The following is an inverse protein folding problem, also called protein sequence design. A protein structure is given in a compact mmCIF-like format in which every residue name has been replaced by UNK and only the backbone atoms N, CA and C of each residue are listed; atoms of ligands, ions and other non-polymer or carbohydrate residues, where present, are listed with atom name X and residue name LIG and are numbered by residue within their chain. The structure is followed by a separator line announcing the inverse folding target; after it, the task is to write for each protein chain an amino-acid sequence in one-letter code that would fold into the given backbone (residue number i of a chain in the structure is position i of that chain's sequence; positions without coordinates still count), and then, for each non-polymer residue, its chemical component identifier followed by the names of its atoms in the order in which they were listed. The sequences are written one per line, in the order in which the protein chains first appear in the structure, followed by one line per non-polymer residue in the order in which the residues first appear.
data_IF_624639978524
#
_entry.id   IF_624639978524
#
_cell.length_a   1.000
_cell.length_b   1.000
_cell.length_c   1.000
_cell.angle_alpha   90.00
_cell.angle_beta   90.00
_cell.angle_gamma   90.00
#
_symmetry.space_group_name_H-M   'P 1'
#
loop_
_entity.id
_entity.type
_entity.pdbx_description
1 polymer ?
#
# COMPACT_ATOMS: atom_id res chain seq x y z
N UNK A 1 -13.04 -14.45 -12.15
CA UNK A 1 -12.08 -14.94 -12.70
C UNK A 1 -11.13 -14.75 -11.59
N UNK A 2 -10.47 -13.54 -11.69
CA UNK A 2 -9.70 -13.20 -10.25
C UNK A 2 -9.83 -13.79 -8.90
N UNK A 3 -10.79 -13.94 -8.88
CA UNK A 3 -11.27 -14.39 -7.45
C UNK A 3 -11.37 -15.76 -7.03
N UNK A 4 -11.23 -16.46 -8.12
CA UNK A 4 -11.47 -18.07 -8.12
C UNK A 4 -9.35 -18.44 -8.14
N UNK A 5 -9.15 -17.56 -9.03
CA UNK A 5 -7.36 -17.79 -8.82
C UNK A 5 -7.24 -17.60 -7.39
N UNK A 6 -7.21 -17.04 -6.65
CA UNK A 6 -7.06 -16.27 -5.29
C UNK A 6 -7.63 -17.33 -4.60
N UNK A 7 -8.71 -17.80 -4.27
CA UNK A 7 -9.21 -19.02 -4.11
C UNK A 7 -8.37 -20.09 -4.12
N UNK A 8 -7.88 -20.56 -5.59
CA UNK A 8 -7.30 -21.59 -5.89
C UNK A 8 -5.99 -21.13 -5.06
N UNK A 9 -5.08 -20.51 -5.05
CA UNK A 9 -3.60 -20.25 -4.22
C UNK A 9 -3.79 -20.02 -2.88
N UNK A 10 -5.16 -19.47 -2.29
CA UNK A 10 -5.26 -19.38 -0.63
C UNK A 10 -5.05 -21.05 -0.18
N UNK A 11 -5.68 -21.64 -0.63
CA UNK A 11 -6.41 -23.38 -0.76
C UNK A 11 -5.37 -24.41 -1.15
N UNK A 12 -4.59 -23.80 -2.06
CA UNK A 12 -3.51 -24.92 -2.52
C UNK A 12 -2.37 -25.45 -1.90
N UNK A 13 -2.34 -26.58 -2.04
CA UNK A 13 -0.64 -27.38 -0.83
C UNK A 13 0.13 -27.51 -1.98
N UNK A 14 1.55 -27.19 -2.32
CA UNK A 14 2.75 -27.80 -2.47
C UNK A 14 2.83 -29.37 -2.49
N UNK A 15 2.82 -30.09 -3.06
CA UNK A 15 3.56 -31.58 -3.05
C UNK A 15 4.95 -31.62 -2.71
N UNK A 16 5.63 -32.18 -2.20
CA UNK A 16 6.67 -33.19 -1.84
C UNK A 16 7.52 -32.26 -0.75
N UNK A 17 6.88 -31.71 0.50
CA UNK A 17 7.54 -31.35 1.63
C UNK A 17 7.20 -31.99 2.81
N UNK A 18 8.28 -31.58 3.66
CA UNK A 18 8.49 -32.08 5.26
C UNK A 18 8.37 -31.72 6.36
N UNK A 19 7.83 -31.74 7.23
CA UNK A 19 7.68 -30.73 8.57
C UNK A 19 9.15 -30.85 9.60
N UNK A 20 9.61 -29.79 10.16
CA UNK A 20 10.64 -30.36 10.96
C UNK A 20 11.91 -29.97 10.02
N UNK A 21 12.22 -28.59 9.32
CA UNK A 21 13.27 -27.78 8.86
C UNK A 21 14.33 -27.56 9.41
N UNK A 22 15.56 -28.17 8.82
CA UNK A 22 16.86 -27.85 9.43
C UNK A 22 17.58 -27.14 7.45
N UNK A 23 18.06 -26.35 8.09
CA UNK A 23 19.12 -25.87 6.48
C UNK A 23 20.15 -26.85 6.89
N UNK A 24 20.77 -27.79 6.09
CA UNK A 24 22.15 -28.55 5.72
C UNK A 24 23.41 -27.54 6.84
N UNK A 25 23.96 -27.71 6.93
CA UNK A 25 25.55 -27.10 7.23
C UNK A 25 26.83 -27.57 6.32
N UNK A 26 26.32 -29.19 5.74
CA UNK A 26 27.05 -29.34 4.78
C UNK A 26 26.15 -29.82 3.59
N UNK A 27 26.82 -29.28 2.36
CA UNK A 27 26.40 -29.97 1.35
C UNK A 27 27.60 -30.64 0.50
N UNK A 28 27.12 -31.66 -1.08
CA UNK A 28 28.16 -32.06 -2.06
C UNK A 28 27.66 -30.47 -3.54
N UNK A 29 29.00 -30.98 -3.47
CA UNK A 29 29.51 -30.24 -4.80
C UNK A 29 30.54 -30.50 -5.25
N UNK A 30 30.85 -30.93 -6.87
CA UNK A 30 31.67 -31.89 -7.50
C UNK A 30 32.86 -32.66 -6.84
N UNK A 31 31.69 -33.79 -5.87
CA UNK A 31 32.06 -34.68 -5.42
C UNK A 31 32.65 -34.10 -4.24
N UNK A 32 32.49 -33.39 -3.56
CA UNK A 32 33.50 -32.54 -2.16
C UNK A 32 32.35 -32.12 -1.39
N UNK A 33 32.76 -32.63 -0.33
CA UNK A 33 31.85 -32.33 0.87
C UNK A 33 31.70 -30.68 1.77
N UNK A 34 31.39 -29.68 1.27
CA UNK A 34 31.62 -28.11 1.53
C UNK A 34 30.53 -27.86 2.80
N UNK A 35 30.95 -27.18 3.43
CA UNK A 35 30.57 -26.37 4.96
C UNK A 35 30.09 -24.87 4.52
N UNK A 36 28.72 -24.83 4.75
CA UNK A 36 28.09 -23.53 4.67
C UNK A 36 28.61 -22.95 6.02
N UNK A 37 29.10 -21.11 5.19
CA UNK A 37 28.85 -20.53 6.60
C UNK A 37 28.01 -18.99 6.27
N UNK A 38 27.78 -18.91 7.63
CA UNK A 38 26.80 -17.81 7.84
C UNK A 38 27.54 -16.80 8.36
N UNK A 39 27.23 -15.22 7.77
CA UNK A 39 27.00 -13.94 8.13
C UNK A 39 25.92 -13.53 8.44
N UNK A 40 25.74 -13.43 10.23
CA UNK A 40 25.42 -12.86 10.97
C UNK A 40 23.66 -13.14 10.44
N UNK A 41 23.21 -14.09 10.55
CA UNK A 41 22.20 -14.76 9.62
C UNK A 41 22.01 -14.65 8.37
N UNK A 42 23.10 -15.03 7.21
CA UNK A 42 23.03 -14.95 6.24
C UNK A 42 24.17 -15.83 5.80
N UNK A 43 24.00 -16.94 4.69
CA UNK A 43 24.33 -17.66 3.71
C UNK A 43 25.60 -16.75 3.40
N UNK A 44 26.75 -17.15 3.82
CA UNK A 44 27.66 -16.55 3.18
C UNK A 44 28.44 -17.30 1.88
N UNK A 45 29.12 -17.70 1.97
CA UNK A 45 29.32 -18.91 1.37
C UNK A 45 29.86 -20.44 1.54
N UNK A 46 30.35 -21.01 0.99
CA UNK A 46 30.56 -22.66 1.13
C UNK A 46 32.07 -22.57 1.34
N UNK A 47 32.58 -23.55 2.10
CA UNK A 47 34.20 -23.81 2.55
C UNK A 47 34.54 -25.34 2.31
N UNK A 48 35.75 -25.72 1.76
CA UNK A 48 36.23 -27.29 1.60
C UNK A 48 36.94 -27.52 3.43
N UNK A 49 36.20 -27.92 4.26
CA UNK A 49 37.09 -28.16 5.50
C UNK A 49 38.44 -29.32 4.93
N UNK A 50 37.88 -30.29 4.38
CA UNK A 50 39.36 -30.95 3.64
C UNK A 50 40.41 -30.23 2.77
N UNK A 51 40.55 -28.97 2.47
CA UNK A 51 41.28 -28.50 1.67
C UNK A 51 41.38 -27.23 2.11
N UNK A 52 41.74 -27.14 3.75
CA UNK A 52 42.29 -25.86 4.82
C UNK A 52 41.22 -24.91 4.55
N UNK A 53 39.87 -24.55 4.21
CA UNK A 53 38.62 -24.41 4.73
C UNK A 53 38.71 -23.48 3.00
N UNK A 54 39.35 -23.61 2.22
CA UNK A 54 38.79 -23.24 0.83
C UNK A 54 37.60 -22.82 0.51
N UNK A 55 37.57 -21.37 0.62
CA UNK A 55 36.12 -20.73 -0.48
C UNK A 55 36.13 -21.63 -2.03
N UNK A 56 34.49 -22.56 -1.50
CA UNK A 56 34.72 -22.74 -3.08
C UNK A 56 33.40 -22.31 -3.57
N UNK A 57 32.15 -21.65 -2.74
CA UNK A 57 31.26 -21.45 -3.94
C UNK A 57 31.05 -20.00 -3.01
N UNK A 58 30.45 -19.17 -3.60
CA UNK A 58 30.96 -17.53 -2.40
C UNK A 58 29.78 -16.89 -3.25
N UNK A 59 29.55 -15.94 -2.18
CA UNK A 59 28.41 -14.89 -2.82
C UNK A 59 29.10 -13.77 -2.61
N UNK A 60 29.83 -13.43 -3.62
CA UNK A 60 30.33 -12.01 -3.93
C UNK A 60 29.73 -11.48 -4.88
N UNK A 61 29.92 -9.91 -4.72
CA UNK A 61 29.22 -8.84 -5.87
C UNK A 61 30.64 -8.59 -6.64
N UNK A 62 31.02 -7.78 -7.81
CA UNK A 62 32.18 -7.98 -9.05
C UNK A 62 33.28 -7.11 -8.27
N UNK A 63 33.08 -6.32 -7.04
CA UNK A 63 33.93 -5.35 -6.15
C UNK A 63 34.60 -6.35 -4.92
N UNK A 64 33.76 -7.77 -4.77
CA UNK A 64 34.37 -8.88 -4.00
C UNK A 64 33.66 -8.46 -2.55
N UNK A 65 32.70 -7.58 -2.51
CA UNK A 65 31.71 -7.67 -1.48
C UNK A 65 30.45 -8.60 -1.22
N UNK A 66 30.68 -9.32 0.45
CA UNK A 66 29.91 -10.34 0.37
C UNK A 66 28.94 -10.17 0.39
N UNK A 67 27.90 -10.88 -0.93
CA UNK A 67 26.34 -10.68 -0.80
C UNK A 67 25.61 -11.97 0.15
N UNK A 68 25.04 -11.30 1.27
CA UNK A 68 24.35 -11.99 1.94
C UNK A 68 23.23 -11.57 2.32
N UNK A 69 22.50 -13.10 2.57
CA UNK A 69 20.84 -13.60 2.47
C UNK A 69 20.77 -13.99 4.17
N UNK A 70 19.79 -13.22 4.59
CA UNK A 70 18.82 -13.75 5.53
C UNK A 70 18.52 -14.83 5.88
N UNK A 71 19.41 -16.12 6.85
CA UNK A 71 19.39 -17.48 6.62
C UNK A 71 17.21 -17.52 7.09
N UNK A 72 17.12 -16.63 7.84
CA UNK A 72 15.72 -16.32 8.52
C UNK A 72 14.58 -15.99 7.76
N UNK A 73 15.32 -15.32 6.67
CA UNK A 73 14.29 -15.41 5.55
C UNK A 73 13.49 -16.62 4.93
N UNK A 74 12.49 -16.91 4.56
CA UNK A 74 11.70 -17.61 4.77
C UNK A 74 12.09 -19.13 4.09
N UNK A 75 11.68 -19.74 3.84
CA UNK A 75 12.56 -21.38 3.38
C UNK A 75 12.82 -21.20 1.85
N UNK A 76 11.37 -20.29 1.17
CA UNK A 76 11.59 -20.49 -0.12
C UNK A 76 12.41 -18.92 -0.83
N UNK A 77 13.19 -17.99 0.34
CA UNK A 77 14.28 -17.49 -0.09
C UNK A 77 15.39 -17.89 -0.19
N UNK A 78 15.65 -18.82 0.64
CA UNK A 78 16.73 -19.66 0.69
C UNK A 78 17.08 -20.92 -0.63
N UNK A 79 15.81 -21.47 -0.79
CA UNK A 79 15.79 -22.14 -1.72
C UNK A 79 16.17 -21.79 -3.59
N UNK A 80 16.25 -19.84 -3.47
CA UNK A 80 16.72 -19.48 -4.55
C UNK A 80 18.30 -18.77 -4.30
N UNK A 81 18.83 -18.88 -3.33
CA UNK A 81 20.24 -18.76 -3.26
C UNK A 81 20.80 -19.07 -4.31
N UNK A 82 21.78 -18.51 -5.06
CA UNK A 82 23.05 -18.63 -5.71
C UNK A 82 24.48 -18.00 -5.55
N UNK A 83 25.12 -19.17 -5.69
CA UNK A 83 26.19 -19.41 -5.85
C UNK A 83 27.28 -19.17 -6.72
N UNK A 84 28.38 -18.59 -6.88
CA UNK A 84 29.28 -18.08 -7.96
C UNK A 84 30.57 -18.94 -8.01
N UNK A 85 30.81 -20.17 -8.36
CA UNK A 85 31.80 -20.67 -8.22
C UNK A 85 33.31 -20.02 -8.83
N UNK A 86 34.61 -20.52 -8.68
CA UNK A 86 35.55 -19.86 -8.64
C UNK A 86 35.78 -19.94 -10.45
N UNK A 87 35.36 -20.86 -11.51
CA UNK A 87 34.96 -20.36 -12.82
C UNK A 87 34.03 -19.77 -13.23
N UNK A 88 33.16 -18.82 -12.16
CA UNK A 88 32.26 -17.95 -12.58
C UNK A 88 30.58 -18.74 -12.62
N UNK A 89 30.43 -19.63 -12.55
CA UNK A 89 29.12 -21.00 -12.79
C UNK A 89 28.39 -20.22 -11.84
N UNK A 90 27.32 -19.72 -12.36
CA UNK A 90 26.30 -19.90 -11.23
C UNK A 90 25.52 -21.25 -10.66
N UNK A 91 25.53 -20.66 -9.66
CA UNK A 91 25.05 -22.47 -8.96
C UNK A 91 23.73 -21.82 -7.73
N UNK A 92 22.15 -22.87 -8.05
CA UNK A 92 21.01 -22.38 -7.17
C UNK A 92 21.53 -23.35 -5.93
N UNK A 93 21.02 -23.11 -4.86
CA UNK A 93 20.55 -23.39 -3.92
C UNK A 93 19.30 -23.78 -3.95
N UNK A 94 18.80 -25.38 -3.90
CA UNK A 94 17.58 -25.97 -3.99
C UNK A 94 17.32 -26.65 -2.64
N UNK A 95 16.20 -27.53 -2.85
CA UNK A 95 15.60 -28.04 -1.23
C UNK A 95 16.20 -29.05 -0.79
N UNK A 96 17.28 -29.64 -1.77
CA UNK A 96 17.36 -30.63 -1.08
C UNK A 96 19.07 -30.11 -0.12
N UNK A 97 19.43 -28.93 0.08
CA UNK A 97 19.88 -28.46 1.03
C UNK A 97 19.55 -28.55 2.69
N UNK A 98 18.05 -28.97 2.78
CA UNK A 98 17.81 -29.38 3.87
C UNK A 98 18.39 -30.55 4.55
N UNK A 99 18.10 -30.93 5.87
CA UNK A 99 18.24 -31.93 6.42
C UNK A 99 17.34 -32.00 7.88
N UNK A 100 16.95 -33.31 8.32
CA UNK A 100 16.07 -33.86 9.68
C UNK A 100 17.84 -33.44 10.77
N UNK A 101 16.99 -33.96 11.98
CA UNK A 101 18.32 -33.93 13.31
C UNK A 101 19.01 -35.34 12.94
N UNK A 102 18.88 -35.91 11.93
CA UNK A 102 19.61 -36.90 11.62
C UNK A 102 20.88 -37.24 10.82
N UNK A 103 20.61 -35.77 9.91
CA UNK A 103 21.69 -35.21 9.13
C UNK A 103 21.15 -36.06 7.89
N UNK A 104 19.52 -36.61 7.24
CA UNK A 104 19.16 -36.89 6.56
C UNK A 104 18.69 -36.18 5.57
N UNK A 105 18.82 -35.99 4.32
CA UNK A 105 18.06 -35.05 3.19
C UNK A 105 16.53 -35.35 3.42
N UNK A 106 16.42 -33.95 3.73
CA UNK A 106 14.47 -33.41 3.69
C UNK A 106 14.36 -32.51 2.35
N UNK A 107 12.65 -32.63 2.33
CA UNK A 107 11.88 -31.46 1.59
C UNK A 107 11.41 -31.21 2.31
N UNK A 108 11.32 -29.85 2.49
CA UNK A 108 10.36 -29.23 4.05
C UNK A 108 9.06 -29.52 3.77
N UNK A 109 8.41 -29.35 4.68
CA UNK A 109 6.83 -29.47 4.45
C UNK A 109 6.45 -27.79 4.28
N UNK A 110 5.28 -28.34 2.70
CA UNK A 110 5.01 -26.74 2.60
C UNK A 110 3.15 -26.93 3.75
N UNK A 111 2.72 -25.38 3.35
CA UNK A 111 1.96 -25.25 4.06
C UNK A 111 0.99 -24.82 3.21
N UNK A 112 -0.97 -24.96 3.42
CA UNK A 112 -1.24 -24.60 2.45
C UNK A 112 -1.67 -23.09 2.45
N UNK A 113 -1.90 -22.60 1.32
CA UNK A 113 -1.96 -21.10 1.01
C UNK A 113 -0.23 -20.48 0.90
N UNK A 114 0.56 -21.53 0.91
CA UNK A 114 2.15 -20.76 0.70
C UNK A 114 2.78 -20.10 -0.94
N UNK A 115 1.93 -20.25 -1.37
CA UNK A 115 1.81 -19.62 -2.73
C UNK A 115 1.29 -18.56 -2.82
N UNK A 116 -0.25 -17.93 -1.86
CA UNK A 116 -1.06 -17.06 -1.87
C UNK A 116 -0.49 -15.82 -2.11
N UNK A 117 0.51 -14.97 -2.15
CA UNK A 117 0.84 -13.73 -2.63
C UNK A 117 0.67 -13.44 -4.16
N UNK A 118 0.72 -11.98 -3.96
CA UNK A 118 0.13 -11.60 -5.23
C UNK A 118 1.23 -11.59 -6.69
N UNK A 119 2.75 -12.04 -6.12
CA UNK A 119 3.35 -12.16 -7.56
C UNK A 119 2.93 -13.49 -7.90
N UNK A 120 2.85 -14.42 -6.92
CA UNK A 120 2.27 -16.01 -7.85
C UNK A 120 0.95 -16.02 -8.65
N UNK A 121 0.12 -15.22 -7.69
CA UNK A 121 -1.02 -14.73 -8.90
C UNK A 121 -1.03 -14.73 -10.14
N UNK A 122 0.38 -13.06 -9.98
CA UNK A 122 0.34 -12.40 -11.39
C UNK A 122 1.11 -12.96 -12.46
N UNK A 123 2.06 -13.96 -12.11
CA UNK A 123 2.95 -14.65 -12.62
C UNK A 123 1.66 -16.25 -13.03
N UNK A 124 1.41 -16.83 -12.75
CA UNK A 124 -0.10 -17.48 -12.76
C UNK A 124 -1.00 -17.07 -14.66
N UNK A 125 -1.23 -15.72 -13.83
CA UNK A 125 -2.09 -14.93 -15.07
C UNK A 125 -1.00 -14.91 -16.12
N UNK A 126 0.74 -15.32 -16.20
CA UNK A 126 1.07 -14.67 -16.74
C UNK A 126 0.93 -16.17 -18.10
N UNK A 127 0.85 -17.41 -17.42
CA UNK A 127 0.65 -18.64 -18.32
C UNK A 127 0.28 -18.63 -19.49
N UNK A 128 0.32 -19.69 -20.43
CA UNK A 128 -1.01 -20.23 -21.38
C UNK A 128 -2.03 -20.11 -21.10
N UNK A 129 -3.44 -19.68 -21.33
CA UNK A 129 -4.69 -19.96 -21.05
C UNK A 129 -5.16 -21.80 -20.72
N UNK A 130 -5.11 -22.15 -21.81
CA UNK A 130 -5.13 -23.61 -21.52
C UNK A 130 -4.59 -23.83 -20.10
N UNK A 131 -3.63 -24.17 -19.74
CA UNK A 131 -3.05 -24.52 -18.76
C UNK A 131 -3.69 -23.84 -17.15
N UNK A 132 -4.03 -22.20 -17.79
CA UNK A 132 -4.55 -21.81 -16.48
C UNK A 132 -5.54 -22.51 -16.56
N UNK A 133 -7.00 -22.71 -17.08
CA UNK A 133 -8.18 -23.13 -16.95
C UNK A 133 -7.90 -23.70 -16.88
N UNK A 134 -7.20 -25.40 -17.31
CA UNK A 134 -7.34 -26.97 -16.90
C UNK A 134 -6.74 -27.02 -15.55
N UNK A 135 -5.97 -25.93 -14.54
CA UNK A 135 -5.50 -25.86 -13.70
C UNK A 135 -7.28 -25.64 -12.43
N UNK A 136 -7.71 -24.58 -13.49
CA UNK A 136 -9.07 -23.68 -12.30
C UNK A 136 -10.34 -24.67 -12.68
N UNK A 137 -10.23 -25.43 -13.70
CA UNK A 137 -11.58 -26.07 -13.93
C UNK A 137 -11.78 -27.86 -13.22
N UNK A 138 -10.16 -27.98 -12.94
CA UNK A 138 -9.99 -29.06 -11.97
C UNK A 138 -10.24 -29.03 -10.76
N UNK A 139 -10.23 -27.55 -9.81
CA UNK A 139 -10.93 -27.87 -9.01
C UNK A 139 -11.99 -27.58 -8.50
N UNK A 140 -12.37 -28.35 -8.06
CA UNK A 140 -14.06 -28.85 -7.01
C UNK A 140 -14.27 -27.35 -6.57
N UNK A 141 -13.65 -27.13 -5.66
CA UNK A 141 -13.68 -26.44 -4.49
C UNK A 141 -14.34 -24.60 -5.18
N UNK A 142 -13.50 -24.23 -6.48
CA UNK A 142 -14.21 -23.09 -7.16
C UNK A 142 -14.75 -23.24 -8.50
N UNK A 143 -15.84 -24.67 -8.45
CA UNK A 143 -16.18 -24.56 -9.52
C UNK A 143 -17.69 -23.53 -9.82
N UNK A 144 -18.51 -23.10 -8.90
CA UNK A 144 -19.10 -22.06 -9.15
C UNK A 144 -18.80 -20.68 -9.54
N UNK A 145 -17.34 -20.40 -9.12
CA UNK A 145 -16.82 -18.99 -9.40
C UNK A 145 -16.56 -19.26 -10.96
N UNK A 146 -15.81 -20.28 -11.51
CA UNK A 146 -15.56 -20.85 -13.09
C UNK A 146 -16.98 -21.30 -13.61
N UNK A 147 -18.02 -21.22 -13.37
CA UNK A 147 -19.12 -21.62 -13.82
C UNK A 147 -19.41 -20.58 -15.40
N UNK A 148 -19.21 -19.83 -15.30
CA UNK A 148 -19.27 -18.59 -15.99
C UNK A 148 -18.59 -18.93 -17.89
N UNK A 149 -17.14 -19.34 -16.89
CA UNK A 149 -16.50 -19.61 -18.03
C UNK A 149 -16.57 -21.53 -18.85
N UNK A 150 -17.16 -22.69 -18.11
CA UNK A 150 -17.45 -23.70 -18.29
C UNK A 150 -17.56 -23.55 -19.94
N UNK A 151 -18.61 -23.18 -20.14
CA UNK A 151 -19.27 -23.26 -21.97
C UNK A 151 -18.21 -22.97 -22.69
N UNK A 152 -17.54 -22.00 -22.83
CA UNK A 152 -16.47 -21.37 -23.11
C UNK A 152 -15.02 -22.06 -23.22
N UNK A 153 -14.81 -22.78 -22.53
CA UNK A 153 -14.08 -24.02 -22.44
C UNK A 153 -14.02 -25.11 -22.62
N UNK A 154 -15.09 -25.55 -22.55
CA UNK A 154 -15.40 -27.42 -22.83
C UNK A 154 -15.55 -27.27 -24.57
N UNK A 155 -16.30 -25.77 -25.38
CA UNK A 155 -15.90 -26.08 -26.47
C UNK A 155 -14.87 -25.38 -27.10
N UNK A 156 -13.82 -25.65 -26.52
CA UNK A 156 -12.76 -25.24 -26.58
C UNK A 156 -12.77 -23.98 -27.68
N UNK A 157 -13.46 -22.49 -27.05
CA UNK A 157 -13.70 -21.64 -27.72
C UNK A 157 -12.75 -20.20 -27.16
N UNK A 158 -11.13 -20.50 -27.56
CA UNK A 158 -9.99 -19.82 -26.48
C UNK A 158 -9.88 -18.39 -27.37
N UNK A 159 -10.73 -17.59 -28.11
CA UNK A 159 -10.65 -16.40 -28.75
C UNK A 159 -11.75 -15.99 -27.99
N UNK A 160 -12.81 -16.41 -27.00
CA UNK A 160 -13.87 -15.90 -26.25
C UNK A 160 -13.35 -16.08 -25.05
N UNK A 161 -12.40 -17.07 -24.11
CA UNK A 161 -11.60 -16.81 -22.98
C UNK A 161 -10.75 -15.70 -22.96
N UNK A 162 -9.87 -15.96 -23.65
CA UNK A 162 -8.74 -14.29 -24.26
C UNK A 162 -9.60 -13.16 -24.37
N UNK A 163 -11.18 -13.23 -24.44
CA UNK A 163 -12.01 -12.19 -24.23
C UNK A 163 -12.06 -11.65 -22.86
N UNK A 164 -12.28 -12.51 -22.65
CA UNK A 164 -12.75 -12.79 -20.88
C UNK A 164 -12.23 -12.30 -20.11
N UNK A 165 -10.79 -12.79 -20.65
CA UNK A 165 -9.92 -12.77 -18.98
C UNK A 165 -8.56 -11.45 -20.09
N UNK A 166 -8.54 -11.38 -21.14
CA UNK A 166 -7.81 -10.77 -21.94
C UNK A 166 -7.21 -8.79 -20.73
N UNK A 167 -8.74 -8.34 -20.73
CA UNK A 167 -8.89 -6.69 -20.65
C UNK A 167 -7.90 -7.07 -19.07
N UNK A 168 -8.50 -7.83 -17.82
CA UNK A 168 -7.92 -8.27 -16.43
C UNK A 168 -6.25 -8.37 -16.71
N UNK A 169 -6.00 -9.43 -17.92
CA UNK A 169 -4.28 -9.16 -17.86
C UNK A 169 -3.77 -8.24 -18.23
N UNK A 170 -4.23 -7.04 -19.04
CA UNK A 170 -3.38 -6.36 -19.83
C UNK A 170 -3.46 -5.04 -18.43
N UNK A 171 -4.57 -5.36 -17.56
CA UNK A 171 -4.56 -4.26 -16.13
C UNK A 171 -3.48 -4.77 -15.18
N UNK A 172 -3.31 -5.84 -14.97
CA UNK A 172 -2.39 -6.56 -14.10
C UNK A 172 -0.89 -6.07 -14.59
N UNK A 173 -0.66 -6.59 -15.84
CA UNK A 173 0.78 -6.58 -17.01
C UNK A 173 1.85 -5.23 -15.96
N UNK A 174 1.29 -4.33 -15.93
CA UNK A 174 1.73 -3.19 -15.28
C UNK A 174 2.34 -3.90 -13.65
N UNK A 175 2.06 -4.80 -12.73
CA UNK A 175 2.33 -4.98 -11.53
C UNK A 175 3.56 -6.60 -11.65
N UNK A 176 3.77 -6.57 -13.38
CA UNK A 176 4.37 -7.68 -13.46
C UNK A 176 6.30 -7.10 -13.72
N UNK A 177 6.60 -7.00 -12.69
CA UNK A 177 7.74 -6.34 -12.42
C UNK A 177 8.65 -6.91 -11.40
N UNK A 178 10.29 -7.27 -11.36
CA UNK A 178 10.92 -7.83 -10.31
C UNK A 178 10.79 -7.20 -8.98
N UNK A 179 10.72 -5.78 -9.24
CA UNK A 179 10.36 -4.95 -7.62
C UNK A 179 8.86 -5.36 -7.29
N UNK A 180 7.94 -4.74 -8.42
CA UNK A 180 6.62 -5.53 -7.54
C UNK A 180 6.69 -6.95 -6.71
N UNK A 181 7.67 -8.09 -7.49
CA UNK A 181 7.31 -9.23 -7.04
C UNK A 181 8.03 -9.33 -5.82
N UNK A 182 9.25 -8.78 -5.21
CA UNK A 182 10.46 -8.12 -3.93
C UNK A 182 9.02 -8.05 -2.95
N UNK A 183 8.16 -7.15 -3.24
CA UNK A 183 7.19 -6.62 -1.72
C UNK A 183 6.27 -7.21 -1.99
N UNK A 184 5.95 -8.04 -2.85
CA UNK A 184 4.59 -8.75 -2.80
C UNK A 184 4.84 -10.31 -2.37
N UNK A 185 6.48 -10.98 -2.43
CA UNK A 185 7.07 -12.03 -1.63
C UNK A 185 7.55 -11.72 -0.40
N UNK A 186 7.39 -10.42 0.01
CA UNK A 186 8.36 -10.09 1.57
C UNK A 186 6.93 -10.17 2.42
N UNK A 187 7.24 -10.71 3.65
CA UNK A 187 6.29 -10.71 5.23
C UNK A 187 6.89 -9.98 6.22
N UNK A 188 8.11 -8.60 6.15
CA UNK A 188 8.60 -7.98 6.78
C UNK A 188 7.64 -6.81 7.61
N UNK A 189 6.51 -6.48 7.38
CA UNK A 189 5.50 -5.83 7.74
C UNK A 189 4.60 -6.30 8.20
N UNK A 190 3.82 -6.35 9.61
CA UNK A 190 2.39 -6.39 9.53
C UNK A 190 1.83 -5.35 9.84
N UNK A 191 0.89 -5.40 9.31
CA UNK A 191 -0.30 -4.39 9.37
C UNK A 191 -1.33 -3.65 9.89
N UNK A 192 -1.08 -4.62 10.99
CA UNK A 192 -1.37 -4.10 12.30
C UNK A 192 -0.69 -2.83 13.52
N UNK A 193 -0.52 -2.00 12.80
CA UNK A 193 0.17 -0.70 13.26
C UNK A 193 -0.57 -0.22 14.16
N UNK A 194 -1.70 -0.26 14.79
CA UNK A 194 -2.40 0.28 16.58
C UNK A 194 -2.53 -1.02 16.95
N UNK A 195 -1.72 -2.15 17.38
CA UNK A 195 -1.71 -3.51 17.84
C UNK A 195 -0.75 -2.65 19.39
N UNK A 196 -1.49 -3.10 20.27
CA UNK A 196 -1.09 -2.54 21.60
C UNK A 196 0.34 -3.01 21.96
N UNK A 197 0.36 -4.28 21.87
CA UNK A 197 1.46 -5.30 22.25
C UNK A 197 3.32 -4.12 21.07
N UNK A 198 2.73 -4.16 20.01
CA UNK A 198 3.80 -3.85 18.68
C UNK A 198 3.41 -2.38 18.38
N UNK A 199 2.54 -1.79 18.88
CA UNK A 199 2.39 -0.16 17.97
C UNK A 199 3.84 0.16 17.11
N UNK A 200 3.05 0.90 15.39
CA UNK A 200 4.41 0.99 14.98
C UNK A 200 3.89 2.34 14.07
N UNK A 201 4.75 3.06 13.24
CA UNK A 201 4.26 4.04 11.96
C UNK A 201 4.85 2.98 11.39
N UNK A 202 3.24 3.38 9.95
CA UNK A 202 3.69 3.24 8.32
C UNK A 202 3.82 4.10 7.54
N UNK A 203 4.81 4.69 6.72
CA UNK A 203 4.74 6.07 6.07
C UNK A 203 4.58 5.29 4.68
N UNK A 204 3.72 5.71 4.08
CA UNK A 204 3.48 5.00 2.32
C UNK A 204 4.10 6.13 1.64
N UNK A 205 5.21 5.94 0.77
CA UNK A 205 5.32 6.76 -0.42
C UNK A 205 4.95 6.83 -1.76
N UNK A 206 4.50 7.80 -2.26
CA UNK A 206 4.40 7.44 -3.88
C UNK A 206 5.48 8.22 -4.76
N UNK A 207 5.45 7.51 -6.21
CA UNK A 207 6.77 8.16 -6.53
C UNK A 207 5.59 8.68 -8.30
N UNK A 208 5.78 9.77 -8.72
CA UNK A 208 5.15 10.73 -9.55
C UNK A 208 5.83 9.90 -10.63
N UNK A 209 7.18 8.87 -11.05
CA UNK A 209 7.32 8.81 -12.32
C UNK A 209 6.86 7.16 -12.33
N UNK A 210 6.66 6.49 -11.51
CA UNK A 210 6.01 5.28 -11.29
C UNK A 210 4.32 5.04 -10.55
N UNK A 211 4.35 6.49 -10.91
CA UNK A 211 2.69 6.31 -10.34
C UNK A 211 1.34 5.56 -10.41
N UNK A 212 1.14 4.57 -11.76
CA UNK A 212 0.32 3.33 -11.98
C UNK A 212 0.69 2.11 -11.58
N UNK A 213 2.01 1.77 -11.24
CA UNK A 213 2.55 0.99 -10.58
C UNK A 213 2.72 0.68 -9.20
N UNK A 214 3.40 1.94 -8.38
CA UNK A 214 3.23 2.13 -6.98
C UNK A 214 1.79 2.53 -6.22
N UNK A 215 1.24 3.49 -6.96
CA UNK A 215 0.01 3.84 -6.63
C UNK A 215 -1.44 2.85 -6.60
N UNK A 216 -0.70 1.51 -7.56
CA UNK A 216 -1.40 0.58 -7.50
C UNK A 216 -1.49 -0.73 -6.34
N UNK A 217 -0.24 -0.49 -5.87
CA UNK A 217 0.61 -1.35 -4.61
C UNK A 217 0.24 -0.81 -3.83
N UNK A 218 -0.11 0.74 -3.24
CA UNK A 218 -0.22 1.72 -2.24
C UNK A 218 -1.83 1.59 -2.01
N UNK A 219 -2.14 1.54 -2.98
CA UNK A 219 -4.29 1.18 -2.80
C UNK A 219 -4.43 -0.60 -2.62
N UNK A 220 -3.31 -1.41 -2.47
CA UNK A 220 -3.59 -2.28 -1.52
C UNK A 220 -3.36 -2.67 -0.28
N UNK A 221 -2.12 -1.99 0.25
CA UNK A 221 -1.91 -2.11 1.53
C UNK A 221 -2.74 -1.18 2.22
N UNK A 222 -2.75 0.03 1.46
CA UNK A 222 -4.34 0.91 2.33
C UNK A 222 -5.75 0.57 2.23
N UNK A 223 -6.17 -0.38 1.51
CA UNK A 223 -7.11 -1.09 2.00
C UNK A 223 -7.03 -2.18 3.00
N UNK A 224 -5.80 -2.64 2.74
CA UNK A 224 -5.92 -3.60 3.72
C UNK A 224 -5.93 -3.19 5.38
N UNK A 225 -5.01 -2.17 5.39
CA UNK A 225 -4.73 -0.91 6.65
C UNK A 225 -6.06 -0.88 7.26
N UNK A 226 -7.26 -0.58 6.30
CA UNK A 226 -8.15 0.34 6.81
C UNK A 226 -8.97 -1.36 7.38
N UNK A 227 -9.02 -2.12 7.12
CA UNK A 227 -10.11 -3.73 7.80
C UNK A 227 -8.75 -4.02 9.49
N UNK A 228 -7.70 -3.50 9.29
CA UNK A 228 -6.80 -3.88 10.29
C UNK A 228 -6.97 -2.92 11.04
N UNK A 229 -6.63 -1.93 11.39
CA UNK A 229 -7.20 -0.84 12.21
C UNK A 229 -8.32 -0.31 12.75
N UNK A 230 -9.74 -0.25 11.76
CA UNK A 230 -10.53 -0.51 12.16
C UNK A 230 -11.15 -1.86 12.69
N UNK A 231 -10.88 -1.56 13.95
CA UNK A 231 -11.29 -3.40 14.67
C UNK A 231 -11.38 -2.86 16.55
N UNK A 232 -11.65 -3.51 17.11
CA UNK A 232 -12.12 -3.25 18.46
C UNK A 232 -10.54 -3.73 19.11
N UNK A 233 -10.24 -2.92 20.18
CA UNK A 233 -9.49 -3.67 21.22
C UNK A 233 -7.80 -2.96 20.55
N UNK A 234 -7.58 -2.08 19.23
CA UNK A 234 -6.58 -1.34 18.74
C UNK A 234 -6.50 -0.09 19.82
N UNK A 235 -5.40 0.31 19.39
CA UNK A 235 -4.96 1.81 19.96
C UNK A 235 -5.15 3.07 18.93
N UNK A 236 -5.69 3.97 19.06
CA UNK A 236 -5.88 5.14 18.45
C UNK A 236 -4.96 5.59 17.42
N UNK A 237 -5.09 5.51 16.36
CA UNK A 237 -4.69 5.44 15.18
C UNK A 237 -4.77 7.10 14.21
N UNK A 238 -3.93 7.62 13.90
CA UNK A 238 -4.19 8.98 13.13
C UNK A 238 -3.60 8.12 12.03
N UNK A 239 -4.59 8.38 10.58
CA UNK A 239 -4.38 8.36 8.84
C UNK A 239 -4.36 9.88 8.56
N UNK A 240 -2.96 10.10 7.85
CA UNK A 240 -2.79 11.42 7.55
C UNK A 240 -2.41 11.24 5.93
N UNK A 241 -3.02 11.53 4.96
CA UNK A 241 -2.84 11.55 3.30
C UNK A 241 -3.23 13.27 2.61
N UNK A 242 -1.48 12.71 2.65
CA UNK A 242 -1.03 14.67 2.32
C UNK A 242 -2.03 15.09 0.84
N UNK A 243 -2.22 14.21 -0.13
CA UNK A 243 -2.26 14.18 -1.78
C UNK A 243 -3.52 13.40 -2.23
N UNK A 244 -4.85 12.87 -1.70
CA UNK A 244 -5.35 11.96 -1.51
C UNK A 244 -5.51 11.52 -3.15
N UNK A 245 -6.15 13.07 -3.95
CA UNK A 245 -6.30 12.62 -5.60
C UNK A 245 -5.04 11.57 -6.20
N UNK A 246 -3.90 11.41 -5.71
CA UNK A 246 -3.00 10.69 -5.94
C UNK A 246 -2.82 8.93 -5.43
N UNK A 247 -3.86 8.84 -4.66
CA UNK A 247 -3.89 7.02 -4.18
C UNK A 247 -5.43 6.91 -4.11
N UNK A 248 -5.65 5.96 -4.77
CA UNK A 248 -7.00 5.08 -4.80
C UNK A 248 -7.38 4.70 -3.76
N UNK A 249 -8.13 5.30 -2.53
CA UNK A 249 -7.81 4.98 -1.05
C UNK A 249 -9.93 4.22 -1.05
N UNK A 250 -9.77 3.44 -2.02
CA UNK A 250 -11.24 3.11 -2.53
C UNK A 250 -12.00 3.08 -0.99
N UNK A 251 -11.97 2.23 0.13
CA UNK A 251 -12.85 2.36 1.71
C UNK A 251 -13.04 3.98 2.38
N UNK A 252 -12.24 4.51 2.15
CA UNK A 252 -11.81 5.99 2.72
C UNK A 252 -13.32 6.63 3.29
N UNK A 253 -14.24 6.48 2.44
CA UNK A 253 -15.59 7.14 3.23
C UNK A 253 -16.26 5.87 3.78
N UNK A 254 -16.28 5.01 4.07
CA UNK A 254 -16.69 3.81 4.97
C UNK A 254 -15.67 3.95 6.21
N UNK A 255 -14.60 4.08 6.00
CA UNK A 255 -13.98 4.22 7.32
C UNK A 255 -14.02 5.91 7.86
N UNK A 256 -14.46 7.04 7.14
CA UNK A 256 -14.23 7.98 8.10
C UNK A 256 -15.94 8.04 8.93
N UNK A 257 -16.82 6.90 7.97
CA UNK A 257 -18.11 7.21 8.75
C UNK A 257 -17.70 6.00 10.14
N UNK A 258 -17.17 5.22 10.05
CA UNK A 258 -17.00 4.26 10.77
C UNK A 258 -16.44 4.00 11.97
N UNK A 259 -14.88 4.79 11.79
CA UNK A 259 -14.40 4.67 12.59
C UNK A 259 -13.87 5.32 13.59
N UNK A 260 -14.99 6.17 14.25
CA UNK A 260 -14.67 6.67 15.52
C UNK A 260 -14.65 5.75 16.86
N UNK A 261 -15.76 4.95 16.39
CA UNK A 261 -15.84 3.81 17.96
C UNK A 261 -14.39 2.95 17.97
N UNK A 262 -13.84 3.06 16.86
CA UNK A 262 -12.32 2.55 17.09
C UNK A 262 -11.17 3.30 17.19
N UNK A 263 -11.67 4.56 17.50
CA UNK A 263 -10.57 5.67 17.78
C UNK A 263 -9.79 5.69 16.87
N UNK A 264 -10.05 5.42 15.15
CA UNK A 264 -9.70 6.43 14.26
C UNK A 264 -9.87 7.43 13.75
N UNK A 265 -8.57 8.27 13.23
CA UNK A 265 -8.88 9.92 13.05
C UNK A 265 -8.08 9.66 11.22
N UNK A 266 -8.92 10.08 10.76
CA UNK A 266 -8.45 10.73 9.16
C UNK A 266 -8.39 12.08 9.04
N UNK A 267 -7.11 12.37 8.33
CA UNK A 267 -6.78 13.86 8.08
C UNK A 267 -6.65 13.40 6.30
N UNK A 268 -7.21 13.84 5.30
CA UNK A 268 -7.09 14.10 4.01
C UNK A 268 -6.66 15.66 2.86
N UNK A 269 -5.62 15.66 2.67
CA UNK A 269 -5.17 16.81 1.83
C UNK A 269 -5.54 16.76 0.29
N UNK A 270 -5.77 17.56 -0.28
CA UNK A 270 -6.29 17.55 -1.69
C UNK A 270 -5.97 19.17 -1.89
N UNK A 271 -5.81 19.47 -3.26
CA UNK A 271 -5.78 20.85 -3.86
C UNK A 271 -6.69 21.35 -4.57
N UNK A 272 -7.86 20.65 -4.95
CA UNK A 272 -8.76 20.82 -5.97
C UNK A 272 -9.86 20.10 -5.83
N UNK A 273 -11.04 20.20 -5.80
CA UNK A 273 -12.11 19.27 -5.97
C UNK A 273 -12.53 18.83 -7.11
N UNK A 274 -12.09 19.24 -8.37
CA UNK A 274 -12.20 18.62 -9.62
C UNK A 274 -10.93 17.52 -9.55
N UNK A 275 -9.87 17.60 -9.13
CA UNK A 275 -8.66 16.00 -9.04
C UNK A 275 -9.27 15.25 -8.20
N UNK A 276 -10.23 15.24 -7.29
CA UNK A 276 -10.68 14.40 -6.07
C UNK A 276 -12.10 13.98 -7.12
N UNK A 277 -12.80 14.36 -7.90
CA UNK A 277 -13.79 14.03 -8.56
C UNK A 277 -13.31 13.14 -10.09
N UNK A 278 -12.07 13.79 -10.33
CA UNK A 278 -11.59 13.06 -11.73
C UNK A 278 -11.46 11.62 -10.62
N UNK A 279 -10.65 11.09 -10.02
CA UNK A 279 -10.44 9.69 -9.26
C UNK A 279 -11.61 8.85 -8.42
N UNK A 280 -12.12 10.14 -7.85
CA UNK A 280 -12.88 8.80 -6.90
C UNK A 280 -14.47 9.05 -7.38
N UNK A 281 -14.65 9.84 -8.65
CA UNK A 281 -16.22 10.47 -9.28
C UNK A 281 -16.56 11.52 -8.62
N UNK A 282 -17.51 12.08 -9.22
CA UNK A 282 -19.06 13.31 -8.36
C UNK A 282 -19.67 12.89 -6.91
N UNK A 283 -19.98 11.35 -7.18
CA UNK A 283 -20.55 10.70 -5.64
C UNK A 283 -19.68 10.04 -4.79
N UNK A 284 -18.39 10.11 -5.13
CA UNK A 284 -17.73 9.38 -4.50
C UNK A 284 -16.53 11.04 -3.38
N UNK A 285 -16.24 11.69 -4.29
CA UNK A 285 -16.33 12.86 -3.69
C UNK A 285 -17.08 13.72 -2.77
N UNK A 286 -17.74 13.62 -2.97
CA UNK A 286 -19.62 14.31 -1.90
C UNK A 286 -19.36 13.11 -0.74
N UNK A 287 -19.70 12.56 -1.12
CA UNK A 287 -18.89 11.40 0.27
C UNK A 287 -18.10 11.50 1.17
N UNK A 288 -16.97 12.02 0.58
CA UNK A 288 -16.01 12.35 1.22
C UNK A 288 -15.63 13.14 1.89
N UNK A 289 -16.16 14.24 1.46
CA UNK A 289 -16.54 15.79 1.68
C UNK A 289 -17.32 16.01 3.12
N UNK A 290 -18.66 15.20 2.47
CA UNK A 290 -19.87 15.56 3.57
C UNK A 290 -19.57 14.55 4.81
N UNK A 291 -19.08 13.56 5.25
CA UNK A 291 -18.32 13.04 6.32
C UNK A 291 -17.24 13.29 6.90
N UNK A 292 -16.53 14.45 6.31
CA UNK A 292 -15.28 15.37 7.12
C UNK A 292 -15.83 16.34 7.88
N UNK A 293 -16.00 16.15 9.21
CA UNK A 293 -16.20 16.97 10.17
C UNK A 293 -15.63 18.69 10.28
N UNK A 294 -14.33 18.36 9.99
CA UNK A 294 -13.38 19.80 10.24
C UNK A 294 -13.25 19.58 8.63
N UNK A 295 -12.78 20.96 8.39
CA UNK A 295 -12.11 21.88 6.64
C UNK A 295 -11.38 22.45 7.38
N UNK A 296 -10.23 22.42 6.85
CA UNK A 296 -9.38 23.64 6.72
C UNK A 296 -8.84 23.92 5.41
N UNK A 297 -8.28 25.24 4.72
CA UNK A 297 -8.79 25.55 3.39
C UNK A 297 -6.98 26.55 3.32
N UNK A 298 -6.71 26.75 2.04
CA UNK A 298 -5.92 27.54 1.72
C UNK A 298 -6.55 28.51 0.71
N UNK A 299 -5.65 29.15 0.19
CA UNK A 299 -6.45 29.80 -1.23
C UNK A 299 -6.76 28.71 -1.96
N UNK A 300 -7.36 29.00 -3.23
CA UNK A 300 -7.85 27.98 -3.71
C UNK A 300 -8.18 29.02 -5.23
N UNK A 301 -8.03 28.38 -6.37
CA UNK A 301 -8.37 29.30 -8.01
C UNK A 301 -9.55 28.48 -8.73
N UNK A 302 -9.37 27.24 -8.11
CA UNK A 302 -10.83 26.82 -9.24
C UNK A 302 -12.02 26.94 -8.77
N UNK A 303 -12.82 27.58 -9.89
CA UNK A 303 -14.26 28.27 -9.37
C UNK A 303 -14.95 27.02 -8.88
N UNK A 304 -15.41 25.98 -9.05
CA UNK A 304 -16.28 24.76 -8.25
C UNK A 304 -15.33 25.07 -6.81
N UNK A 305 -14.02 25.27 -6.54
CA UNK A 305 -13.99 24.55 -4.65
C UNK A 305 -14.16 25.51 -4.32
N UNK A 306 -13.68 27.56 -5.28
CA UNK A 306 -14.35 28.55 -4.77
C UNK A 306 -15.90 28.32 -4.30
N UNK A 307 -16.52 28.52 -5.10
CA UNK A 307 -18.07 28.11 -4.82
C UNK A 307 -18.48 27.03 -3.82
N UNK A 308 -17.75 25.92 -3.91
CA UNK A 308 -18.25 25.22 -2.79
C UNK A 308 -18.14 25.50 -2.12
N UNK A 309 -17.07 26.24 -1.33
CA UNK A 309 -16.71 26.57 0.14
C UNK A 309 -17.05 27.66 0.73
N UNK A 310 -17.70 28.82 -0.67
CA UNK A 310 -18.31 30.28 -0.57
C UNK A 310 -19.93 30.09 0.16
N UNK A 311 -20.71 28.49 -0.81
CA UNK A 311 -21.55 28.84 -0.57
C UNK A 311 -22.30 27.54 0.43
N UNK A 312 -21.09 26.46 0.43
CA UNK A 312 -21.75 25.32 1.25
C UNK A 312 -21.39 24.94 2.53
N UNK A 313 -19.54 25.71 2.68
CA UNK A 313 -18.81 25.61 3.92
C UNK A 313 -18.94 26.78 4.79
N UNK A 314 -19.12 27.94 4.34
CA UNK A 314 -19.53 29.62 4.67
C UNK A 314 -20.99 29.60 4.80
N UNK A 315 -21.75 29.38 3.30
CA UNK A 315 -22.96 29.86 3.51
C UNK A 315 -23.06 31.45 3.54
N UNK A 316 -25.15 31.82 3.77
CA UNK A 316 -25.47 33.28 3.67
C UNK A 316 -25.45 33.69 4.58
N UNK A 317 -24.85 34.88 4.50
CA UNK A 317 -25.63 35.82 5.98
C UNK A 317 -26.42 37.07 5.53
N UNK A 318 -27.28 37.49 6.56
CA UNK A 318 -28.26 38.63 6.42
C UNK A 318 -27.34 39.47 6.41
N UNK A 319 -27.52 40.57 5.57
CA UNK A 319 -26.40 41.95 5.50
C UNK A 319 -27.61 43.20 5.44
N UNK A 320 -27.76 43.60 6.22
CA UNK A 320 -28.76 45.34 6.54
C UNK A 320 -27.80 46.38 5.55
N UNK A 321 -28.72 46.36 4.37
CA UNK A 321 -27.95 47.76 3.91
C UNK A 321 -29.29 49.03 3.92
N UNK A 322 -28.27 49.81 4.30
CA UNK A 322 -29.12 51.70 4.94
C UNK A 322 -28.42 52.28 3.44
N UNK A 323 -29.66 52.91 2.45
CA UNK A 323 -29.81 53.77 1.42
C UNK A 323 -29.95 55.12 1.85
N UNK A 324 -29.46 56.13 2.39
CA UNK A 324 -29.93 57.71 2.44
C UNK A 324 -30.29 58.16 0.90
N UNK A 325 -31.33 58.44 1.20
CA UNK A 325 -31.60 59.32 -0.54
C UNK A 325 -31.78 60.55 -0.03
N UNK A 326 -31.35 61.88 0.00
CA UNK A 326 -31.22 63.20 0.05
C UNK A 326 -31.87 64.05 -1.58
N UNK A 327 -33.12 64.52 -1.24
CA UNK A 327 -33.52 65.15 -2.16
C UNK A 327 -33.50 67.05 -1.46
N UNK A 328 -33.75 67.92 -1.54
CA UNK A 328 -34.29 69.26 -1.39
C UNK A 328 -34.87 69.28 -0.75
N UNK A 329 -35.75 68.47 -0.45
CA UNK A 329 -36.96 68.90 0.72
C UNK A 329 -37.60 67.44 1.35
N UNK A 330 -36.52 66.37 1.14
CA UNK A 330 -36.60 65.27 1.81
C UNK A 330 -35.78 64.30 2.37
N UNK A 331 -35.68 63.85 3.26
CA UNK A 331 -34.84 62.98 3.69
C UNK A 331 -35.75 61.46 3.36
N UNK A 332 -35.01 60.36 2.67
CA UNK A 332 -35.85 59.36 2.83
C UNK A 332 -34.57 57.75 3.13
N UNK A 333 -34.87 57.23 4.23
CA UNK A 333 -34.05 55.72 4.69
C UNK A 333 -34.46 54.94 4.01
N UNK A 334 -34.20 54.03 3.40
CA UNK A 334 -34.39 52.51 2.68
C UNK A 334 -33.53 51.57 3.55
N UNK A 335 -34.18 51.07 3.78
CA UNK A 335 -33.36 50.23 4.86
C UNK A 335 -33.68 48.44 4.22
N UNK A 336 -33.14 47.69 3.36
CA UNK A 336 -33.18 46.61 2.63
C UNK A 336 -32.17 45.55 2.95
N UNK A 337 -32.63 44.54 3.58
CA UNK A 337 -32.26 43.19 3.97
C UNK A 337 -31.83 42.12 2.62
N UNK A 338 -30.64 42.30 2.29
CA UNK A 338 -29.70 41.37 1.61
C UNK A 338 -29.10 40.06 2.03
N UNK A 339 -29.11 38.51 1.29
CA UNK A 339 -28.87 37.48 1.88
C UNK A 339 -27.06 37.58 0.54
N UNK A 340 -26.20 37.91 1.44
CA UNK A 340 -24.97 37.84 0.93
C UNK A 340 -23.88 36.45 1.15
N UNK A 341 -23.66 36.05 0.68
CA UNK A 341 -22.50 34.86 1.15
C UNK A 341 -21.71 35.44 2.63
N UNK A 342 -21.18 34.95 3.71
CA UNK A 342 -20.44 34.91 4.53
C UNK A 342 -19.14 35.17 4.27
N UNK A 343 -18.24 34.50 3.21
CA UNK A 343 -17.11 34.64 3.09
C UNK A 343 -17.10 34.37 1.14
N UNK A 344 -16.87 35.73 0.73
CA UNK A 344 -17.43 35.72 -0.94
C UNK A 344 -16.21 34.77 -1.28
N UNK A 345 -16.44 33.93 -2.58
CA UNK A 345 -15.11 33.25 -3.14
C UNK A 345 -13.90 34.23 -3.80
N UNK A 346 -14.29 35.48 -4.37
CA UNK A 346 -13.22 36.52 -4.46
C UNK A 346 -11.64 36.60 -2.74
N UNK A 347 -12.60 36.93 -1.86
CA UNK A 347 -11.88 36.74 -0.95
C UNK A 347 -10.85 35.41 -0.18
N UNK A 348 -11.71 33.99 -0.86
CA UNK A 348 -10.90 33.14 -0.78
C UNK A 348 -9.77 32.79 -1.73
N UNK A 349 -10.16 33.71 -3.08
CA UNK A 349 -9.02 33.33 -3.64
C UNK A 349 -7.97 34.40 -3.66
N UNK A 350 -7.92 35.52 -2.68
CA UNK A 350 -7.13 36.26 -2.32
C UNK A 350 -6.53 35.96 -1.23
N UNK A 351 -6.58 34.73 -0.26
CA UNK A 351 -5.97 34.59 0.78
C UNK A 351 -4.33 34.68 0.35
N UNK A 352 -3.53 35.48 1.26
CA UNK A 352 -2.28 35.53 1.48
C UNK A 352 -1.76 34.18 2.23
N UNK A 353 -0.41 33.78 2.03
CA UNK A 353 0.18 32.37 2.60
C UNK A 353 -0.24 32.68 4.18
N UNK A 354 -0.34 31.84 4.93
CA UNK A 354 -0.93 31.67 6.69
C UNK A 354 -1.91 31.92 6.83
N UNK A 355 -3.06 32.39 6.12
CA UNK A 355 -4.56 32.47 6.20
C UNK A 355 -4.84 31.79 6.07
N UNK A 356 -5.86 30.75 6.99
CA UNK A 356 -6.98 29.51 6.63
C UNK A 356 -8.13 30.13 7.15
N UNK A 357 -9.17 29.05 5.59
CA UNK A 357 -10.27 29.17 5.96
C UNK A 357 -11.38 27.96 6.27
N UNK A 358 -12.66 28.07 6.65
CA UNK A 358 -12.54 26.55 7.05
C UNK A 358 -14.07 26.72 8.02
N UNK A 359 -14.11 25.12 8.51
CA UNK A 359 -14.90 24.84 9.74
C UNK A 359 -14.56 23.92 10.76
N UNK A 360 -15.10 24.04 11.36
CA UNK A 360 -14.07 23.08 12.70
C UNK A 360 -15.69 22.28 13.39
N UNK A 361 -15.67 20.95 13.28
CA UNK A 361 -16.74 20.42 14.21
C UNK A 361 -16.76 21.14 15.62
N UNK A 362 -18.37 21.16 16.64
CA UNK A 362 -18.27 20.89 17.30
C UNK A 362 -17.81 19.46 18.29
N UNK A 363 -17.12 19.68 19.33
CA UNK A 363 -17.02 19.30 20.80
C UNK A 363 -18.15 18.93 21.53
N UNK A 364 -18.30 17.58 22.46
CA UNK A 364 -19.29 17.48 23.12
C UNK A 364 -18.52 18.04 24.58
N UNK A 365 -17.29 18.56 24.68
CA UNK A 365 -16.53 18.32 26.14
C UNK A 365 -16.36 20.17 26.30
N UNK A 366 -16.86 20.15 28.03
CA UNK A 366 -17.12 21.64 28.51
C UNK A 366 -15.63 22.35 28.70
N UNK A 367 -14.70 21.82 27.77
CA UNK A 367 -13.33 22.47 28.05
C UNK A 367 -13.00 23.29 26.19
N UNK A 368 -14.29 23.59 25.63
CA UNK A 368 -14.59 24.19 24.33
C UNK A 368 -14.26 26.03 23.86
N UNK A 369 -15.17 26.26 25.07
CA UNK A 369 -14.50 27.81 25.71
C UNK A 369 -13.29 27.82 25.50
N UNK A 370 -12.11 27.43 26.14
CA UNK A 370 -11.12 27.38 26.13
C UNK A 370 -10.05 27.10 25.06
N UNK A 371 -10.64 26.31 23.98
CA UNK A 371 -9.92 25.81 23.03
C UNK A 371 -10.21 26.87 21.93
N UNK A 372 -11.18 27.16 21.57
CA UNK A 372 -11.91 28.00 20.78
C UNK A 372 -11.42 29.48 20.98
N UNK A 373 -11.20 30.00 22.39
CA UNK A 373 -10.96 31.38 22.68
C UNK A 373 -9.27 32.09 21.73
N UNK A 374 -8.57 31.07 21.23
CA UNK A 374 -7.30 31.38 20.80
C UNK A 374 -7.60 32.20 19.06
N UNK A 375 -8.61 31.19 18.24
CA UNK A 375 -9.06 32.09 17.51
C UNK A 375 -10.17 33.02 17.47
N UNK A 376 -10.07 34.00 17.02
CA UNK A 376 -11.20 35.23 16.84
C UNK A 376 -11.82 34.73 16.00
N UNK A 377 -12.97 34.02 16.91
CA UNK A 377 -14.67 33.77 16.28
C UNK A 377 -15.15 34.96 16.94
N UNK A 378 -15.73 35.82 15.93
CA UNK A 378 -16.43 36.66 16.56
C UNK A 378 -17.81 36.12 17.13
N UNK A 379 -17.95 36.10 18.34
CA UNK A 379 -19.36 35.60 18.87
C UNK A 379 -20.70 36.44 18.32
N UNK A 380 -21.80 35.75 17.42
CA UNK A 380 -22.76 36.21 17.65
C UNK A 380 -23.54 36.19 18.40
N UNK A 381 -24.80 36.30 19.29
CA UNK A 381 -25.18 36.13 20.83
C UNK A 381 -26.10 34.94 20.09
N UNK A 382 -26.10 34.48 19.24
CA UNK A 382 -27.41 33.44 19.27
C UNK A 382 -27.02 32.21 18.70
N UNK A 383 -25.65 32.11 17.78
CA UNK A 383 -25.39 30.66 17.51
C UNK A 383 -23.63 31.00 17.46
N UNK A 384 -23.12 29.91 18.30
CA UNK A 384 -21.76 30.17 18.25
C UNK A 384 -21.30 29.51 16.74
N UNK A 385 -20.73 29.85 15.92
CA UNK A 385 -19.84 29.58 14.81
C UNK A 385 -18.86 28.71 14.96
N UNK A 386 -19.54 27.30 13.99
CA UNK A 386 -17.92 26.56 13.59
C UNK A 386 -17.08 27.03 12.54
N UNK A 387 -17.23 27.82 12.36
CA UNK A 387 -16.50 28.77 11.29
C UNK A 387 -15.15 29.49 11.02
N UNK A 388 -14.52 29.63 10.61
CA UNK A 388 -13.27 30.61 10.52
C UNK A 388 -12.89 31.30 9.57
N UNK A 389 -12.32 32.29 9.52
CA UNK A 389 -11.48 32.96 8.86
C UNK A 389 -10.34 33.35 9.40
N UNK A 390 -9.15 33.15 9.66
CA UNK A 390 -8.22 33.83 10.62
C UNK A 390 -6.57 33.27 9.78
N UNK A 391 -6.02 34.50 9.95
CA UNK A 391 -4.20 34.11 9.49
C UNK A 391 -3.49 33.13 10.99
N UNK A 392 -2.70 32.31 10.62
CA UNK A 392 -2.05 31.33 11.50
C UNK A 392 -0.90 31.74 12.05
N UNK A 393 -0.87 31.56 13.09
CA UNK A 393 0.53 32.12 13.65
C UNK A 393 1.42 30.62 14.16
N UNK A 394 2.47 30.37 12.75
CA UNK A 394 3.21 29.43 12.93
C UNK A 394 4.53 29.86 13.86
N UNK A 395 4.34 28.79 14.83
CA UNK A 395 6.09 29.31 15.82
C UNK A 395 7.31 28.69 14.59
N UNK A 396 7.58 29.05 14.02
CA UNK A 396 8.97 28.76 13.04
C UNK A 396 10.18 28.47 13.53
N UNK A 397 10.43 28.72 14.72
CA UNK A 397 11.54 28.80 16.05
C UNK A 397 11.22 27.23 16.14
N UNK A 398 10.50 26.91 16.43
CA UNK A 398 9.51 25.80 17.01
C UNK A 398 10.07 24.18 16.41
N UNK A 399 9.27 24.57 15.19
CA UNK A 399 9.64 23.89 13.93
C UNK A 399 10.82 23.53 12.95
N UNK A 400 11.92 24.68 13.49
CA UNK A 400 12.91 24.81 12.90
C UNK A 400 13.88 23.84 13.79
N UNK A 401 13.51 23.45 15.07
CA UNK A 401 14.09 23.39 16.08
C UNK A 401 13.77 21.59 16.33
N UNK A 402 12.54 21.22 15.60
CA UNK A 402 11.95 20.01 15.39
C UNK A 402 12.60 19.58 14.57
N UNK A 403 12.83 20.02 13.15
CA UNK A 403 13.37 19.72 11.96
C UNK A 403 14.83 19.36 12.23
N UNK A 404 15.85 19.70 12.99
CA UNK A 404 16.78 19.47 13.22
C UNK A 404 16.79 18.26 14.42
N UNK A 405 15.82 17.90 15.00
CA UNK A 405 15.57 16.05 15.58
C UNK A 405 15.43 15.47 14.73
N UNK A 406 15.04 15.31 13.55
CA UNK A 406 14.53 14.41 12.32
C UNK A 406 15.80 13.18 12.84
N UNK A 407 15.13 11.65 12.57
CA UNK A 407 15.79 11.13 12.76
C UNK A 407 14.98 10.27 11.61
N UNK A 408 16.19 9.87 11.13
CA UNK A 408 15.87 8.70 9.61
C UNK A 408 15.04 7.77 10.23
N UNK A 409 14.27 7.38 9.13
CA UNK A 409 13.26 6.33 9.23
C UNK A 409 14.56 5.15 9.56
N UNK A 410 14.05 4.11 10.00
CA UNK A 410 15.49 3.10 10.14
C UNK A 410 14.73 2.05 8.46
N UNK A 411 15.61 1.77 7.80
CA UNK A 411 15.05 1.09 6.72
C UNK A 411 15.36 -0.72 6.78
N UNK A 412 14.15 -0.99 6.52
CA UNK A 412 14.13 -2.39 7.16
C UNK A 412 14.69 -3.51 5.93
N UNK A 413 15.23 -2.94 4.92
CA UNK A 413 16.20 -3.52 3.76
C UNK A 413 17.06 -2.69 3.27
N UNK A 414 18.70 -3.21 3.17
CA UNK A 414 19.39 -2.19 2.35
C UNK A 414 20.08 -3.36 1.34
N UNK A 415 19.86 -2.77 0.00
CA UNK A 415 20.78 -3.60 -0.82
C UNK A 415 22.17 -2.42 -0.56
N UNK A 416 23.40 -3.51 -0.94
CA UNK A 416 24.75 -3.18 -0.36
C UNK A 416 25.10 -2.15 -1.54
N UNK A 417 24.94 -2.99 -2.60
CA UNK A 417 25.07 -2.36 -4.17
C UNK A 417 23.94 -2.28 -5.14
N UNK A 418 24.14 -1.51 -6.38
CA UNK A 418 22.98 -1.66 -7.34
C UNK A 418 23.07 -3.03 -8.08
N UNK A 419 24.21 -3.55 -8.16
CA UNK A 419 24.15 -5.02 -9.03
C UNK A 419 23.02 -5.72 -7.70
N UNK A 420 23.83 -6.23 -6.73
CA UNK A 420 23.32 -6.89 -5.68
C UNK A 420 21.38 -6.62 -6.08
N UNK A 421 21.32 -5.25 -5.99
CA UNK A 421 19.94 -5.47 -5.87
C UNK A 421 19.35 -6.09 -6.98
N UNK A 422 19.70 -5.65 -8.27
CA UNK A 422 19.29 -6.35 -9.63
C UNK A 422 19.56 -7.60 -9.99
N UNK A 423 20.34 -8.08 -9.08
CA UNK A 423 20.94 -9.41 -9.12
C UNK A 423 19.48 -10.24 -8.09
N UNK A 424 19.50 -9.82 -6.45
CA UNK A 424 18.06 -10.58 -6.38
C UNK A 424 16.83 -10.07 -6.66
N UNK A 425 16.41 -8.99 -7.44
CA UNK A 425 15.52 -8.94 -7.52
C UNK A 425 14.93 -9.68 -8.95
N UNK A 426 15.74 -9.95 -9.27
CA UNK A 426 15.29 -11.00 -10.96
C UNK A 426 15.90 -12.11 -10.62
N UNK A 427 16.15 -12.67 -9.72
CA UNK A 427 16.33 -13.59 -8.64
C UNK A 427 15.05 -14.22 -8.00
N UNK A 428 14.42 -13.19 -7.21
CA UNK A 428 13.07 -13.58 -6.93
C UNK A 428 12.06 -13.52 -7.78
N UNK A 429 12.08 -12.84 -9.19
CA UNK A 429 11.32 -12.73 -10.07
C UNK A 429 10.71 -13.98 -10.63
N UNK A 430 12.59 -14.84 -11.07
CA UNK A 430 12.42 -15.93 -11.69
C UNK A 430 12.51 -16.95 -11.07
N UNK A 431 12.30 -17.04 -9.46
CA UNK A 431 11.98 -18.14 -8.49
C UNK A 431 10.48 -18.49 -8.43
N UNK A 432 9.76 -17.07 -8.28
CA UNK A 432 8.11 -16.99 -8.51
C UNK A 432 7.56 -17.75 -9.41
N UNK A 433 8.20 -17.58 -11.29
CA UNK A 433 8.03 -17.96 -12.01
C UNK A 433 8.50 -19.44 -12.46
N UNK A 434 9.44 -19.88 -11.66
CA UNK A 434 9.12 -21.04 -11.70
C UNK A 434 8.86 -21.95 -10.84
N UNK A 435 8.46 -21.37 -9.46
CA UNK A 435 7.58 -22.18 -8.28
C UNK A 435 6.44 -22.21 -9.31
N UNK A 436 5.73 -20.83 -9.68
CA UNK A 436 4.21 -21.08 -10.46
C UNK A 436 3.82 -22.27 -11.61
N UNK A 437 5.09 -22.24 -12.43
CA UNK A 437 5.30 -23.57 -13.83
C UNK A 437 5.53 -24.40 -12.92
N UNK A 438 6.33 -24.86 -11.64
CA UNK A 438 6.39 -26.04 -11.25
C UNK A 438 4.78 -26.50 -10.52
N UNK A 439 4.38 -25.45 -10.25
CA UNK A 439 2.68 -25.84 -9.89
C UNK A 439 1.80 -26.07 -9.87
N UNK A 440 1.78 -26.05 -11.68
CA UNK A 440 0.83 -25.96 -13.16
C UNK A 440 0.95 -27.41 -12.94
N UNK A 441 2.32 -27.54 -13.63
CA UNK A 441 2.95 -28.85 -14.21
C UNK A 441 2.30 -30.11 -12.74
N UNK A 442 2.87 -29.67 -11.71
CA UNK A 442 2.08 -30.74 -10.76
C UNK A 442 0.44 -31.46 -10.38
N UNK A 443 -0.18 -29.97 -10.89
CA UNK A 443 -1.34 -30.19 -10.59
C UNK A 443 -2.12 -31.16 -11.90
N UNK A 444 -1.51 -30.48 -13.09
CA UNK A 444 -1.64 -31.31 -14.14
C UNK A 444 -1.03 -32.84 -14.43
N UNK A 445 -0.26 -32.72 -13.47
CA UNK A 445 0.25 -34.57 -13.82
C UNK A 445 1.34 -34.45 -14.96
N UNK A 446 2.01 -33.28 -15.15
CA UNK A 446 3.17 -33.08 -15.97
C UNK A 446 4.26 -33.67 -14.84
N UNK A 447 5.10 -34.35 -15.69
CA UNK A 447 6.45 -34.84 -15.03
C UNK A 447 7.61 -33.16 -15.30
N UNK A 448 7.75 -32.68 -13.79
CA UNK A 448 8.90 -31.89 -14.11
C UNK A 448 10.38 -32.40 -14.95
N UNK A 449 10.78 -32.37 -15.76
CA UNK A 449 12.29 -32.36 -16.53
C UNK A 449 12.92 -31.95 -16.05
#
# INVERSE_FOLDING_TARGET
FLAAIIYFFVNFRPTGYKDGKKLRQYVSYNGRKLRLQFTQRCVAFAVDESNNNEKVLFFEDKDGNDVAFDEDDSLKDLNNLVYEDADGNIIYIDRSWYEDDSGNEIVPDTITGEYSDMAHVLAFLGHGYDDVFKVLMGDSRIASLMAPFRTAFDNKANEQLEGMVGTLRVNVARLVSPEAYWVFTGDDLDLKISDPERPSYLVIANDPEKEQVIGSLNALILNRLVTRINSRGNLPVSIIVDELPTLYFHKIDRLIGTARSNKVSVTLGFQELPQLESDYGKVGMHKIISTCGNIFMGAARNKETLEWASNDIFGKSKQLSHSITINDSKVSTTISEKMDNLVPAAKIADMATGWLAGQAARDFSATDEKMFSNFNIEESDDFKTTKYFCKTNFNLKAIAAEEKRYVELPKIYQFKSKREKELLLNRNFMRVNRETKALIDDVLGRTTA
#
